data_IF_253007437831
#
_entry.id   IF_253007437831
#
_cell.length_a   1.000
_cell.length_b   1.000
_cell.length_c   1.000
_cell.angle_alpha   90.00
_cell.angle_beta   90.00
_cell.angle_gamma   90.00
#
_symmetry.space_group_name_H-M   'P 1'
#
loop_
_entity.id
_entity.type
_entity.pdbx_description
1 polymer ?
#
# COMPACT_ATOMS: atom_id res chain seq x y z
N UNK A 1 5.65 22.66 -7.39
CA UNK A 1 4.38 23.05 -7.87
C UNK A 1 3.89 21.73 -7.72
N UNK A 2 2.21 21.85 -7.33
CA UNK A 2 1.15 20.97 -7.58
C UNK A 2 0.52 20.89 -8.52
N UNK A 3 0.41 20.57 -9.32
CA UNK A 3 -0.42 20.28 -11.09
C UNK A 3 -1.67 20.46 -10.33
N UNK A 4 -2.93 20.85 -10.62
CA UNK A 4 -4.40 20.92 -10.52
C UNK A 4 -5.20 21.23 -11.80
N UNK A 5 -6.26 20.31 -12.05
CA UNK A 5 -7.10 20.56 -12.80
C UNK A 5 -8.72 20.96 -11.54
N UNK A 6 -9.00 21.97 -12.34
CA UNK A 6 -10.58 22.87 -12.09
C UNK A 6 -11.86 22.36 -13.39
N UNK A 7 -12.74 21.34 -12.54
CA UNK A 7 -14.13 20.84 -13.25
C UNK A 7 -15.28 21.13 -12.68
N UNK A 8 -15.69 22.24 -13.51
CA UNK A 8 -16.60 22.83 -13.30
C UNK A 8 -18.44 23.47 -14.25
N UNK A 9 -19.15 22.71 -14.60
CA UNK A 9 -19.98 22.90 -15.76
C UNK A 9 -20.38 24.31 -15.81
N UNK A 10 -20.49 25.30 -14.91
CA UNK A 10 -20.41 26.82 -14.74
C UNK A 10 -19.63 27.78 -15.19
N UNK A 11 -19.00 28.05 -16.63
CA UNK A 11 -17.81 28.68 -17.11
C UNK A 11 -17.52 29.74 -16.36
N UNK A 12 -18.34 30.22 -16.00
CA UNK A 12 -17.76 31.60 -15.39
C UNK A 12 -17.60 32.00 -14.30
N UNK A 13 -17.90 30.88 -13.17
CA UNK A 13 -17.42 30.56 -11.99
C UNK A 13 -15.95 29.64 -12.09
N UNK A 14 -16.07 28.85 -13.45
CA UNK A 14 -14.45 28.03 -13.31
C UNK A 14 -14.07 29.19 -13.80
N UNK A 15 -14.21 29.93 -14.68
CA UNK A 15 -12.88 30.89 -15.55
C UNK A 15 -12.75 32.15 -14.23
N UNK A 16 -13.81 32.45 -13.55
CA UNK A 16 -13.17 33.12 -12.16
C UNK A 16 -12.45 32.20 -11.61
N UNK A 17 -12.79 31.14 -11.02
CA UNK A 17 -11.54 30.52 -10.16
C UNK A 17 -10.31 30.84 -10.68
N UNK A 18 -10.17 30.30 -11.97
CA UNK A 18 -8.66 29.75 -12.56
C UNK A 18 -7.98 31.82 -12.41
N UNK A 19 -8.47 32.88 -12.89
CA UNK A 19 -8.08 34.29 -13.06
C UNK A 19 -7.85 34.49 -12.03
N UNK A 20 -9.01 34.69 -10.92
CA UNK A 20 -8.53 35.64 -9.79
C UNK A 20 -7.75 34.90 -8.51
N UNK A 21 -7.31 33.91 -8.63
CA UNK A 21 -6.37 33.07 -7.99
C UNK A 21 -4.96 32.95 -7.97
N UNK A 22 -4.14 33.93 -7.47
CA UNK A 22 -2.85 33.46 -7.62
C UNK A 22 -2.06 32.32 -7.32
N UNK A 23 -2.77 31.78 -8.49
CA UNK A 23 -1.94 29.63 -8.08
C UNK A 23 -0.53 29.28 -7.90
N UNK A 24 0.24 30.46 -8.21
CA UNK A 24 1.55 29.95 -8.00
C UNK A 24 2.05 30.34 -6.44
N UNK A 25 1.67 31.94 -6.17
CA UNK A 25 1.93 31.98 -5.00
C UNK A 25 1.49 30.66 -3.69
N UNK A 26 0.46 29.99 -4.09
CA UNK A 26 -0.77 29.29 -3.05
C UNK A 26 0.19 27.88 -3.62
N UNK A 27 1.61 27.72 -4.39
CA UNK A 27 2.19 26.75 -4.72
C UNK A 27 1.29 25.65 -6.09
N UNK A 28 0.61 26.12 -6.56
CA UNK A 28 -0.25 25.24 -7.44
C UNK A 28 -0.01 25.97 -8.87
N UNK A 29 -0.03 24.98 -9.87
CA UNK A 29 -0.32 25.10 -11.43
C UNK A 29 -1.52 24.85 -11.75
N UNK A 30 -2.42 25.70 -12.75
CA UNK A 30 -3.57 24.40 -13.17
C UNK A 30 -3.52 24.33 -14.66
N UNK A 31 -3.36 23.15 -14.92
CA UNK A 31 -2.62 22.27 -15.89
C UNK A 31 -3.83 22.13 -16.97
N UNK A 32 -4.83 21.86 -16.19
CA UNK A 32 -6.50 22.03 -17.02
C UNK A 32 -7.37 22.45 -16.69
N UNK A 33 -8.48 22.43 -16.97
CA UNK A 33 -10.05 22.81 -17.10
C UNK A 33 -11.02 22.26 -17.81
N UNK A 34 -12.42 21.45 -17.03
CA UNK A 34 -13.09 20.72 -17.75
C UNK A 34 -14.94 21.49 -17.19
N UNK A 35 -15.80 21.26 -18.45
CA UNK A 35 -16.91 21.80 -18.79
C UNK A 35 -17.54 21.00 -17.62
N UNK A 36 -17.40 19.45 -17.69
CA UNK A 36 -18.09 18.25 -17.17
C UNK A 36 -17.34 17.16 -16.96
N UNK A 37 -18.38 15.87 -16.12
CA UNK A 37 -17.16 14.82 -15.43
C UNK A 37 -16.48 13.92 -16.35
N UNK A 38 -16.95 13.53 -17.62
CA UNK A 38 -16.12 12.91 -18.59
C UNK A 38 -14.59 13.54 -18.96
N UNK A 39 -14.98 14.59 -19.34
CA UNK A 39 -13.62 15.85 -19.75
C UNK A 39 -12.59 15.77 -18.72
N UNK A 40 -12.90 15.94 -17.58
CA UNK A 40 -12.56 16.08 -16.57
C UNK A 40 -11.60 14.58 -16.50
N UNK A 41 -12.06 13.62 -16.40
CA UNK A 41 -11.59 11.93 -16.44
C UNK A 41 -10.60 11.92 -17.30
N UNK A 42 -10.75 12.63 -18.69
CA UNK A 42 -9.61 12.26 -19.58
C UNK A 42 -8.51 12.98 -19.19
N UNK A 43 -8.79 14.13 -18.90
CA UNK A 43 -7.44 15.34 -18.56
C UNK A 43 -6.86 14.77 -17.31
N UNK A 44 -7.59 14.07 -16.44
CA UNK A 44 -6.66 13.59 -15.31
C UNK A 44 -6.13 12.50 -15.90
N UNK A 45 -6.61 11.74 -16.57
CA UNK A 45 -5.64 10.47 -16.71
C UNK A 45 -4.34 10.93 -18.04
N UNK A 46 -4.75 11.57 -18.52
CA UNK A 46 -3.52 12.16 -19.80
C UNK A 46 -2.62 12.86 -19.22
N UNK A 47 -3.19 14.15 -17.95
CA UNK A 47 -2.24 14.94 -17.13
C UNK A 47 -1.28 14.66 -16.06
N UNK A 48 -1.98 13.83 -15.40
CA UNK A 48 -1.42 13.16 -14.10
C UNK A 48 -1.67 14.05 -12.87
N UNK A 49 -2.96 14.69 -12.59
CA UNK A 49 -2.52 16.23 -11.52
C UNK A 49 -2.45 15.67 -10.37
N UNK A 50 -1.58 16.30 -9.40
CA UNK A 50 -1.91 15.84 -8.14
C UNK A 50 -3.47 16.00 -7.13
N UNK A 51 -4.07 17.12 -7.40
CA UNK A 51 -5.34 17.89 -6.98
C UNK A 51 -6.34 17.74 -8.36
N UNK A 52 -7.79 17.51 -8.24
CA UNK A 52 -8.64 17.50 -9.20
C UNK A 52 -9.80 18.47 -8.08
N UNK A 53 -10.28 19.62 -8.32
CA UNK A 53 -10.84 20.12 -7.65
C UNK A 53 -11.98 20.31 -8.74
N UNK A 54 -13.28 19.94 -8.50
CA UNK A 54 -14.29 19.37 -9.11
C UNK A 54 -15.71 20.02 -8.34
N UNK A 55 -17.11 20.00 -9.24
CA UNK A 55 -17.91 20.29 -8.91
C UNK A 55 -18.49 18.72 -8.71
N UNK A 56 -19.46 18.82 -8.01
CA UNK A 56 -20.68 17.53 -7.70
C UNK A 56 -21.26 17.21 -8.47
N UNK A 57 -21.82 18.38 -9.34
CA UNK A 57 -23.47 18.50 -10.19
C UNK A 57 -22.65 18.74 -11.22
N UNK A 58 -22.47 17.80 -12.38
CA UNK A 58 -21.70 17.93 -13.90
C UNK A 58 -22.61 16.84 -15.01
N UNK A 59 -22.81 17.11 -15.78
CA UNK A 59 -22.86 16.33 -17.07
C UNK A 59 -22.35 15.34 -17.61
N UNK A 60 -23.02 14.94 -17.62
CA UNK A 60 -22.42 12.83 -18.24
C UNK A 60 -21.96 11.99 -17.16
N UNK A 61 -20.95 13.05 -16.11
CA UNK A 61 -20.14 12.32 -15.31
C UNK A 61 -20.06 13.04 -13.88
N UNK A 62 -21.10 12.66 -12.79
CA UNK A 62 -21.21 13.81 -11.79
C UNK A 62 -20.20 13.64 -10.95
N UNK A 63 -19.37 14.56 -9.98
CA UNK A 63 -17.96 14.61 -9.68
C UNK A 63 -18.17 13.79 -8.20
N UNK A 64 -19.07 12.84 -7.79
CA UNK A 64 -19.32 11.29 -7.23
C UNK A 64 -18.85 10.48 -7.77
N UNK A 65 -19.26 10.04 -9.08
CA UNK A 65 -18.90 9.40 -9.92
C UNK A 65 -17.38 9.03 -10.65
N UNK A 66 -16.89 10.26 -10.94
CA UNK A 66 -15.78 10.96 -11.37
C UNK A 66 -14.86 10.29 -10.20
N UNK A 67 -15.22 10.54 -8.88
CA UNK A 67 -14.17 10.14 -7.43
C UNK A 67 -14.02 8.57 -7.65
N UNK A 68 -15.18 8.08 -7.79
CA UNK A 68 -15.11 6.90 -7.58
C UNK A 68 -14.24 6.35 -8.89
N UNK A 69 -14.66 6.91 -10.14
CA UNK A 69 -13.57 6.15 -11.37
C UNK A 69 -12.35 6.73 -11.11
N UNK A 70 -11.43 7.85 -10.29
CA UNK A 70 -10.42 8.14 -10.56
C UNK A 70 -9.55 7.97 -9.42
N UNK A 71 -10.33 6.55 -8.36
CA UNK A 71 -9.58 6.01 -7.28
C UNK A 71 -9.38 4.48 -7.95
N UNK A 72 -10.14 3.90 -9.04
CA UNK A 72 -9.69 3.13 -9.65
C UNK A 72 -8.59 3.44 -10.89
N UNK A 73 -8.35 4.25 -11.24
CA UNK A 73 -7.60 4.61 -12.27
C UNK A 73 -6.26 5.47 -12.06
N UNK A 74 -6.48 6.50 -11.03
CA UNK A 74 -5.39 7.38 -10.60
C UNK A 74 -5.48 7.36 -9.32
N UNK A 75 -5.39 6.27 -8.53
CA UNK A 75 -5.62 6.69 -6.69
C UNK A 75 -4.67 7.84 -6.12
N UNK A 76 -3.31 7.76 -6.86
CA UNK A 76 -2.86 9.12 -5.89
C UNK A 76 -2.93 10.64 -6.60
N UNK A 77 -4.27 10.72 -7.49
CA UNK A 77 -4.64 12.71 -7.53
C UNK A 77 -5.46 12.52 -6.38
N UNK A 78 -5.69 13.96 -5.61
CA UNK A 78 -6.45 14.08 -4.48
C UNK A 78 -7.37 14.57 -5.27
N UNK A 79 -8.73 14.66 -4.69
CA UNK A 79 -9.75 15.47 -5.12
C UNK A 79 -10.49 16.39 -3.81
N UNK A 80 -10.77 17.42 -4.55
CA UNK A 80 -11.64 18.19 -3.55
C UNK A 80 -13.54 18.18 -4.26
N UNK A 81 -14.01 18.38 -3.47
CA UNK A 81 -15.36 19.13 -3.72
C UNK A 81 -15.44 20.53 -3.89
N UNK A 82 -16.31 21.09 -4.81
CA UNK A 82 -17.13 22.13 -4.76
C UNK A 82 -18.33 22.50 -4.93
N UNK A 83 -19.03 22.33 -3.89
CA UNK A 83 -20.50 21.85 -4.05
C UNK A 83 -21.45 23.08 -3.77
N UNK A 84 -22.43 23.09 -4.63
CA UNK A 84 -23.69 24.37 -4.35
C UNK A 84 -24.35 23.70 -3.18
N UNK A 85 -24.03 22.93 -2.98
CA UNK A 85 -25.76 21.71 -2.06
C UNK A 85 -25.03 21.32 -0.66
N UNK A 86 -25.44 21.50 0.45
CA UNK A 86 -25.78 20.92 1.86
C UNK A 86 -26.27 19.68 1.71
N UNK A 87 -26.09 18.91 0.87
CA UNK A 87 -26.33 17.72 1.28
C UNK A 87 -25.99 16.80 2.06
N UNK A 88 -26.14 16.06 3.37
CA UNK A 88 -25.85 15.00 4.00
C UNK A 88 -25.00 13.54 3.32
N UNK A 89 -25.93 13.31 1.91
CA UNK A 89 -25.43 12.14 1.26
C UNK A 89 -23.85 12.26 0.67
N UNK A 90 -23.74 13.33 0.09
CA UNK A 90 -22.63 13.81 -0.64
C UNK A 90 -21.63 13.88 0.40
N UNK A 91 -21.77 14.21 1.56
CA UNK A 91 -20.76 14.28 2.38
C UNK A 91 -20.26 12.89 3.14
N UNK A 92 -21.24 12.40 3.26
CA UNK A 92 -21.44 10.72 3.50
C UNK A 92 -20.17 9.73 2.21
N UNK A 93 -20.29 10.50 0.88
CA UNK A 93 -19.63 9.89 -0.12
C UNK A 93 -18.31 10.43 -0.78
N UNK A 94 -18.31 11.59 -0.22
CA UNK A 94 -16.45 12.40 0.34
C UNK A 94 -16.13 11.51 1.23
N UNK A 95 -16.65 11.45 2.09
CA UNK A 95 -15.75 10.25 3.25
C UNK A 95 -15.37 8.89 2.31
N UNK A 96 -16.31 8.17 1.85
CA UNK A 96 -16.20 7.09 1.39
C UNK A 96 -14.89 6.97 0.12
N UNK A 97 -14.71 8.07 -0.27
CA UNK A 97 -13.83 7.95 -1.49
C UNK A 97 -12.67 8.95 -1.15
N UNK A 98 -12.39 8.86 0.44
CA UNK A 98 -11.40 9.73 0.80
C UNK A 98 -10.58 10.97 0.16
N UNK A 99 -11.91 11.98 -0.11
CA UNK A 99 -11.85 13.37 -0.06
C UNK A 99 -11.25 14.27 0.48
N UNK A 100 -9.99 15.17 -0.22
CA UNK A 100 -9.02 15.50 1.00
C UNK A 100 -9.75 16.80 1.08
N UNK A 101 -10.44 17.63 0.39
CA UNK A 101 -11.65 18.52 0.90
C UNK A 101 -12.88 18.79 0.27
N UNK A 102 -14.13 19.36 0.85
CA UNK A 102 -15.39 19.53 0.77
C UNK A 102 -15.41 20.91 1.30
N UNK A 103 -15.95 21.68 -0.03
CA UNK A 103 -16.23 23.30 -0.05
C UNK A 103 -17.78 23.58 -0.38
N UNK A 104 -18.01 24.16 0.45
CA UNK A 104 -20.18 24.56 0.07
C UNK A 104 -20.13 26.06 -1.05
N UNK A 105 -20.34 26.18 -1.87
CA UNK A 105 -20.75 27.12 -2.63
C UNK A 105 -21.94 27.96 -2.36
N UNK A 106 -22.15 29.14 -1.91
CA UNK A 106 -21.15 30.06 -2.46
C UNK A 106 -20.21 30.66 -1.69
N UNK A 107 -18.66 30.58 -2.23
CA UNK A 107 -17.72 30.46 -1.71
C UNK A 107 -16.87 31.77 -2.07
N UNK A 108 -16.23 32.92 -1.22
CA UNK A 108 -15.48 34.01 -1.88
C UNK A 108 -14.12 33.54 -2.31
N UNK A 109 -13.22 34.15 -2.93
CA UNK A 109 -12.19 33.62 -4.02
C UNK A 109 -11.18 33.64 -2.57
N UNK A 110 -11.20 34.74 -1.37
CA UNK A 110 -10.12 34.30 -0.60
C UNK A 110 -10.76 33.43 0.41
N UNK A 111 -11.46 33.26 0.95
CA UNK A 111 -11.82 31.87 1.61
C UNK A 111 -11.73 30.23 0.59
N UNK A 112 -11.71 30.74 -0.68
CA UNK A 112 -11.65 29.17 -1.98
C UNK A 112 -9.56 29.26 -1.59
N UNK A 113 -9.16 30.69 -1.66
CA UNK A 113 -7.37 30.47 -1.27
C UNK A 113 -6.93 30.09 -0.29
N UNK A 114 -7.95 30.10 1.23
CA UNK A 114 -7.46 29.59 2.08
C UNK A 114 -7.63 28.14 2.41
N UNK A 115 -8.56 27.65 1.68
CA UNK A 115 -9.01 26.00 1.68
C UNK A 115 -8.06 25.41 0.70
N UNK A 116 -7.56 26.26 0.01
CA UNK A 116 -6.42 25.85 -1.10
C UNK A 116 -5.19 25.79 -0.20
N UNK A 117 -5.20 26.50 0.54
CA UNK A 117 -3.93 26.55 1.32
C UNK A 117 -3.59 25.61 2.18
N UNK A 118 -4.94 25.04 2.52
CA UNK A 118 -4.75 23.70 3.87
C UNK A 118 -4.82 22.58 3.04
N UNK A 119 -5.28 22.46 1.83
CA UNK A 119 -4.90 21.14 0.94
C UNK A 119 -3.78 21.41 0.66
N UNK A 120 -2.91 22.29 0.16
CA UNK A 120 -1.22 22.33 -0.35
C UNK A 120 -0.87 21.17 1.15
N UNK A 121 -1.43 22.16 2.77
CA UNK A 121 -0.48 21.47 3.88
C UNK A 121 -0.80 19.88 3.55
N UNK A 122 -1.87 19.67 3.61
CA UNK A 122 -2.60 18.31 3.75
C UNK A 122 -1.47 16.95 2.42
N UNK A 123 -1.52 18.04 1.45
CA UNK A 123 -0.76 17.28 -0.19
C UNK A 123 1.09 17.51 0.51
N UNK A 124 1.63 18.19 1.25
CA UNK A 124 2.54 17.77 1.66
C UNK A 124 2.66 17.08 2.64
N UNK A 125 2.43 16.88 3.62
CA UNK A 125 2.40 15.77 4.53
C UNK A 125 2.13 14.68 3.61
N UNK A 126 1.08 14.24 3.47
CA UNK A 126 1.01 12.86 2.20
C UNK A 126 2.33 12.82 1.72
N UNK A 127 2.94 13.96 0.47
CA UNK A 127 4.63 13.36 0.16
C UNK A 127 5.33 13.52 1.15
N UNK A 128 5.57 14.11 2.30
CA UNK A 128 6.70 14.19 2.98
C UNK A 128 6.30 12.61 3.77
N UNK A 129 5.24 12.20 4.31
CA UNK A 129 5.52 11.00 4.43
C UNK A 129 5.59 9.74 3.94
N UNK A 130 5.38 9.90 2.41
CA UNK A 130 5.37 9.16 1.47
C UNK A 130 6.78 8.81 1.12
N UNK A 131 7.50 9.97 1.04
CA UNK A 131 9.04 10.43 1.00
C UNK A 131 9.99 9.68 1.91
N UNK A 132 9.45 10.00 3.60
CA UNK A 132 10.34 9.83 4.22
C UNK A 132 9.94 7.73 4.13
N UNK A 133 8.85 7.22 3.91
CA UNK A 133 8.34 6.05 3.83
C UNK A 133 9.27 5.26 2.54
N UNK A 134 9.67 6.52 1.42
CA UNK A 134 10.15 5.26 0.57
C UNK A 134 12.19 5.48 0.92
N UNK A 135 12.35 6.31 1.51
CA UNK A 135 13.87 6.23 2.09
C UNK A 135 14.25 5.11 3.21
N UNK A 136 13.04 5.00 4.01
CA UNK A 136 13.24 3.95 5.09
C UNK A 136 12.92 3.03 4.50
N UNK A 137 12.37 2.45 3.57
CA UNK A 137 11.73 1.35 2.70
C UNK A 137 13.14 1.02 1.82
N UNK A 138 14.00 1.85 1.13
CA UNK A 138 14.73 1.70 0.27
C UNK A 138 16.00 1.22 0.99
N UNK A 139 16.03 1.85 2.64
CA UNK A 139 17.66 1.46 3.71
C UNK A 139 16.92 -0.07 4.10
N UNK A 140 15.87 -0.29 4.29
CA UNK A 140 15.22 -1.82 4.88
C UNK A 140 15.11 -2.85 3.64
N UNK A 141 15.06 -2.16 2.36
CA UNK A 141 14.70 -3.43 1.20
C UNK A 141 16.54 -3.64 1.33
N UNK A 142 17.61 -2.80 1.00
CA UNK A 142 18.97 -2.66 0.77
C UNK A 142 19.27 -3.45 1.86
N UNK A 143 18.95 -3.95 3.13
CA UNK A 143 19.24 -5.05 4.35
C UNK A 143 18.57 -6.69 3.97
N UNK A 144 17.40 -6.55 3.68
CA UNK A 144 16.13 -7.66 3.71
C UNK A 144 16.62 -8.38 2.34
N UNK A 145 16.98 -7.59 1.38
CA UNK A 145 16.80 -8.64 0.10
C UNK A 145 18.41 -9.48 0.14
N UNK A 146 19.29 -8.94 0.09
CA UNK A 146 20.24 -10.33 0.86
C UNK A 146 20.13 -11.27 1.74
N UNK A 147 19.57 -10.56 3.08
CA UNK A 147 19.40 -11.42 3.82
C UNK A 147 17.93 -12.59 3.89
N UNK A 148 17.15 -12.31 2.94
CA UNK A 148 16.18 -13.25 2.50
C UNK A 148 16.35 -13.56 1.54
N UNK A 149 16.57 -13.37 0.08
CA UNK A 149 16.95 -13.76 -1.18
C UNK A 149 18.03 -14.61 -1.23
N UNK A 150 19.26 -14.20 -0.91
CA UNK A 150 21.00 -14.53 -1.16
C UNK A 150 21.18 -15.65 0.20
N UNK A 151 20.93 -14.92 1.35
CA UNK A 151 21.47 -15.40 2.46
C UNK A 151 23.06 -15.14 2.79
N UNK A 152 23.14 -14.86 4.29
CA UNK A 152 24.68 -14.93 4.42
C UNK A 152 25.36 -15.68 4.47
N UNK A 153 26.38 -16.21 3.23
CA UNK A 153 27.21 -17.23 3.71
C UNK A 153 27.82 -17.28 4.83
N UNK A 154 28.56 -18.14 5.74
CA UNK A 154 29.31 -18.65 6.53
C UNK A 154 30.69 -18.74 5.84
N UNK A 155 31.23 -17.40 6.15
CA UNK A 155 32.82 -17.31 5.88
C UNK A 155 33.61 -18.10 6.68
N UNK A 156 34.15 -19.56 7.03
CA UNK A 156 34.63 -19.93 7.95
C UNK A 156 35.92 -19.17 8.62
N UNK A 157 35.64 -17.86 8.79
CA UNK A 157 36.46 -17.20 9.66
C UNK A 157 35.55 -16.28 10.77
N UNK A 158 34.34 -16.06 10.51
CA UNK A 158 33.57 -15.64 11.45
C UNK A 158 32.61 -16.64 12.49
N UNK A 159 32.30 -16.08 13.72
CA UNK A 159 32.15 -17.26 14.71
C UNK A 159 30.16 -16.69 13.87
N UNK A 160 29.21 -17.41 13.72
CA UNK A 160 27.73 -17.80 13.87
C UNK A 160 27.31 -16.25 14.80
N UNK A 161 28.40 -16.11 15.56
CA UNK A 161 27.39 -15.15 16.80
C UNK A 161 27.67 -14.34 16.59
N UNK A 162 29.10 -13.30 15.78
CA UNK A 162 29.05 -12.26 15.68
C UNK A 162 28.38 -11.92 14.27
N UNK A 163 28.06 -12.80 13.32
CA UNK A 163 27.13 -12.41 11.95
C UNK A 163 25.79 -12.16 12.70
N UNK A 164 25.56 -12.80 13.53
CA UNK A 164 24.46 -12.73 14.00
C UNK A 164 23.94 -11.64 14.37
N UNK A 165 25.66 -11.06 15.74
CA UNK A 165 24.96 -9.61 16.47
C UNK A 165 25.34 -8.24 14.68
N UNK A 166 26.10 -8.69 14.19
CA UNK A 166 26.04 -7.58 12.77
C UNK A 166 24.82 -7.44 12.74
N UNK A 167 23.95 -8.61 12.61
CA UNK A 167 22.67 -8.77 11.64
C UNK A 167 21.47 -7.49 12.59
N UNK A 168 21.78 -8.45 13.54
CA UNK A 168 21.35 -7.66 14.66
C UNK A 168 20.90 -6.02 14.48
N UNK A 169 22.50 -5.98 14.67
CA UNK A 169 22.77 -4.00 14.80
C UNK A 169 21.72 -3.36 13.33
N UNK A 170 22.26 -4.21 12.59
CA UNK A 170 21.25 -3.66 10.91
C UNK A 170 19.86 -3.52 11.02
N UNK A 171 19.66 -4.63 11.39
CA UNK A 171 18.15 -4.68 11.85
C UNK A 171 17.54 -3.31 12.97
N UNK A 172 18.34 -3.49 14.12
CA UNK A 172 18.01 -2.14 14.75
C UNK A 172 18.81 -0.57 13.86
N UNK A 173 19.19 -0.69 13.27
CA UNK A 173 19.85 0.61 12.42
C UNK A 173 18.29 1.17 11.22
N UNK A 174 17.96 0.44 10.67
CA UNK A 174 17.01 0.34 9.43
C UNK A 174 15.51 0.24 10.60
N UNK A 175 15.38 0.14 11.81
CA UNK A 175 14.22 0.43 12.56
C UNK A 175 13.59 -0.58 12.93
N UNK A 176 13.88 -1.74 12.20
CA UNK A 176 13.27 -3.15 12.17
C UNK A 176 12.75 -4.11 13.76
N UNK A 177 14.35 -3.35 14.03
CA UNK A 177 14.40 -3.85 16.00
C UNK A 177 13.99 -2.99 16.76
N UNK A 178 14.28 -2.88 17.59
CA UNK A 178 14.19 -2.06 19.05
C UNK A 178 15.26 -1.93 19.67
N UNK A 179 16.08 -0.79 19.73
CA UNK A 179 17.45 -0.80 20.28
C UNK A 179 17.15 -1.76 21.87
N UNK A 180 18.40 -2.51 22.33
CA UNK A 180 18.07 -3.81 23.94
C UNK A 180 16.57 -3.77 23.93
N UNK A 181 15.88 -4.26 23.36
CA UNK A 181 14.51 -4.64 23.06
C UNK A 181 14.59 -6.13 23.85
N UNK A 182 13.47 -6.93 23.97
CA UNK A 182 13.44 -8.34 24.37
C UNK A 182 13.86 -8.95 23.06
N UNK A 183 14.43 -10.34 23.21
CA UNK A 183 14.37 -11.48 22.37
C UNK A 183 13.76 -11.35 21.29
N UNK A 184 13.39 -11.23 20.02
CA UNK A 184 12.29 -11.31 18.93
C UNK A 184 12.23 -12.72 18.06
N UNK A 185 11.60 -12.89 17.43
CA UNK A 185 11.10 -13.68 16.91
C UNK A 185 10.88 -13.77 15.20
N UNK A 186 11.16 -14.09 14.23
CA UNK A 186 10.51 -13.89 12.45
C UNK A 186 9.83 -15.04 11.97
N UNK A 187 8.76 -14.59 11.65
CA UNK A 187 8.43 -15.23 10.61
C UNK A 187 8.57 -14.53 8.95
N UNK A 188 8.90 -15.46 8.11
CA UNK A 188 8.82 -14.99 7.08
C UNK A 188 7.30 -15.53 5.84
N UNK A 189 6.44 -14.44 5.52
CA UNK A 189 5.37 -14.26 4.76
C UNK A 189 5.65 -14.08 3.34
N UNK A 190 5.25 -14.80 2.31
CA UNK A 190 5.01 -14.70 0.90
C UNK A 190 3.34 -14.78 0.26
N UNK A 191 3.40 -13.13 -0.61
CA UNK A 191 1.96 -13.08 -0.51
C UNK A 191 1.98 -13.50 -2.29
N UNK A 192 1.26 -14.58 -3.40
CA UNK A 192 1.35 -13.70 -4.60
C UNK A 192 -0.46 -13.53 -5.16
N UNK A 193 -0.77 -12.58 -5.75
CA UNK A 193 -1.50 -11.94 -6.17
C UNK A 193 -1.96 -12.32 -7.73
N UNK A 194 -3.24 -13.28 -7.60
CA UNK A 194 -3.61 -13.42 -9.24
C UNK A 194 -4.97 -12.85 -9.74
N UNK A 195 -5.20 -13.06 -10.65
CA UNK A 195 -6.45 -12.50 -11.61
C UNK A 195 -7.63 -14.14 -11.35
N UNK A 196 -8.84 -14.02 -11.48
CA UNK A 196 -9.54 -14.77 -11.07
C UNK A 196 -9.78 -15.67 -12.00
N UNK A 197 -8.91 -15.84 -13.20
CA UNK A 197 -8.58 -16.54 -14.32
C UNK A 197 -7.41 -17.60 -13.59
N UNK A 198 -6.54 -17.02 -12.44
CA UNK A 198 -5.10 -18.09 -12.12
C UNK A 198 -4.27 -17.62 -12.19
N UNK A 199 -3.84 -16.46 -13.30
CA UNK A 199 -2.84 -15.88 -13.80
C UNK A 199 -2.16 -14.67 -12.63
N UNK A 200 -0.79 -14.94 -12.47
CA UNK A 200 -0.08 -14.50 -11.24
C UNK A 200 -0.22 -12.69 -12.14
N UNK A 201 -0.66 -11.61 -11.19
CA UNK A 201 -0.70 -9.95 -11.98
C UNK A 201 0.35 -9.62 -10.26
N UNK A 202 1.04 -10.45 -9.46
CA UNK A 202 1.60 -9.39 -8.17
C UNK A 202 2.56 -8.60 -8.99
N UNK A 203 2.46 -7.44 -8.17
CA UNK A 203 3.27 -6.23 -8.74
C UNK A 203 3.91 -5.67 -7.47
N UNK A 204 4.72 -4.59 -7.84
CA UNK A 204 5.21 -3.53 -6.27
C UNK A 204 4.02 -2.80 -5.70
N UNK A 205 2.64 -2.66 -6.39
CA UNK A 205 1.40 -1.49 -6.18
C UNK A 205 0.48 -2.23 -5.18
N UNK A 206 0.83 -3.56 -5.02
CA UNK A 206 0.19 -4.66 -4.15
C UNK A 206 0.78 -4.42 -2.55
N UNK A 207 2.05 -4.00 -2.65
CA UNK A 207 2.80 -4.22 -1.45
C UNK A 207 2.36 -3.25 -0.36
N UNK A 208 1.73 -1.96 -0.72
CA UNK A 208 0.84 -1.07 -0.12
C UNK A 208 -0.66 -1.91 0.57
N UNK A 209 -0.84 -2.59 -0.45
CA UNK A 209 -2.13 -3.16 0.03
C UNK A 209 -1.78 -4.23 1.36
N UNK A 210 -0.86 -5.28 1.51
CA UNK A 210 -0.43 -5.97 2.33
C UNK A 210 0.29 -5.61 3.61
N UNK A 211 1.07 -4.69 3.47
CA UNK A 211 1.52 -3.52 4.76
C UNK A 211 0.32 -2.73 5.53
N UNK A 212 -0.52 -2.35 4.66
CA UNK A 212 -1.95 -1.51 4.93
C UNK A 212 -2.47 -2.65 6.55
N UNK A 213 -2.48 -4.15 5.67
CA UNK A 213 -2.71 -4.91 6.96
C UNK A 213 -1.53 -5.38 7.90
N UNK A 214 -0.69 -6.18 7.84
CA UNK A 214 0.35 -6.14 8.29
C UNK A 214 0.69 -4.89 9.53
N UNK A 215 0.47 -4.21 9.02
CA UNK A 215 1.01 -2.77 10.30
C UNK A 215 -0.13 -2.86 11.70
N UNK A 216 -1.46 -3.36 11.43
CA UNK A 216 -2.21 -3.37 12.22
C UNK A 216 -1.92 -4.47 13.67
N UNK A 217 -1.09 -5.83 13.53
CA UNK A 217 -1.19 -6.59 14.06
C UNK A 217 0.40 -6.67 13.98
N UNK A 218 1.61 -7.01 13.64
CA UNK A 218 2.74 -7.18 13.72
C UNK A 218 3.53 -6.15 13.36
N UNK A 219 5.04 -6.01 13.67
CA UNK A 219 6.13 -4.88 13.19
C UNK A 219 6.65 -6.17 12.36
N UNK A 220 6.67 -5.42 10.77
CA UNK A 220 6.82 -5.86 9.17
C UNK A 220 7.91 -5.00 8.43
N UNK A 221 8.98 -5.53 7.41
CA UNK A 221 9.28 -5.03 6.31
C UNK A 221 8.77 -5.83 5.43
N UNK A 222 8.43 -5.48 4.17
CA UNK A 222 7.59 -6.11 2.98
C UNK A 222 8.55 -4.94 1.53
N UNK A 223 9.02 -6.13 0.76
CA UNK A 223 9.08 -5.95 -0.76
C UNK A 223 9.01 -6.63 -1.38
N UNK A 224 8.76 -6.53 -3.07
CA UNK A 224 8.47 -7.05 -4.31
C UNK A 224 10.26 -8.16 -4.85
N UNK A 225 9.77 -9.16 -4.95
CA UNK A 225 10.60 -10.15 -5.28
C UNK A 225 10.33 -10.92 -6.40
N UNK A 226 10.60 -10.89 -7.63
CA UNK A 226 10.51 -12.08 -8.71
C UNK A 226 8.29 -11.63 -9.06
N UNK A 227 7.76 -12.60 -8.75
CA UNK A 227 6.24 -12.55 -8.96
C UNK A 227 5.50 -12.96 -7.68
N UNK A 228 6.10 -12.42 -6.51
CA UNK A 228 5.49 -12.16 -4.77
C UNK A 228 5.85 -11.18 -4.38
N UNK A 229 5.50 -11.13 -3.26
CA UNK A 229 5.48 -10.47 -1.75
C UNK A 229 6.33 -11.03 -0.93
N UNK A 230 7.42 -10.23 -0.46
CA UNK A 230 8.17 -10.98 0.58
C UNK A 230 7.68 -10.26 2.04
N UNK A 231 7.27 -10.37 2.99
CA UNK A 231 7.44 -9.82 4.56
C UNK A 231 7.85 -10.86 5.29
N UNK A 232 9.05 -9.81 5.97
CA UNK A 232 10.16 -10.10 7.39
C UNK A 232 8.56 -10.09 8.19
N UNK A 233 8.39 -10.86 9.52
CA UNK A 233 7.56 -10.16 10.22
C UNK A 233 8.29 -10.68 11.54
N UNK A 234 7.80 -9.50 12.40
CA UNK A 234 8.98 -9.87 13.89
C UNK A 234 8.16 -9.08 15.30
N UNK A 235 8.22 -9.94 15.84
CA UNK A 235 7.16 -10.54 17.00
C UNK A 235 7.54 -11.23 18.16
N UNK A 236 6.75 -11.84 18.99
CA UNK A 236 7.41 -12.80 19.97
C UNK A 236 5.64 -14.06 19.54
N UNK A 237 6.47 -14.77 20.32
CA UNK A 237 5.53 -16.54 19.62
C UNK A 237 3.75 -16.19 20.21
N UNK A 238 3.77 -15.61 21.60
CA UNK A 238 2.50 -15.35 21.27
C UNK A 238 1.80 -14.45 20.51
N UNK A 239 2.38 -13.20 20.34
CA UNK A 239 1.72 -12.40 19.59
C UNK A 239 1.68 -13.48 17.60
N UNK A 240 2.48 -13.82 17.44
CA UNK A 240 2.28 -14.77 16.08
C UNK A 240 1.38 -15.59 16.41
N UNK A 241 0.96 -16.50 17.75
CA UNK A 241 -0.12 -17.49 18.04
C UNK A 241 -1.73 -16.65 17.43
N UNK A 242 -1.31 -15.21 17.88
CA UNK A 242 -2.60 -14.30 18.25
C UNK A 242 -2.87 -14.05 16.98
N UNK A 243 -2.03 -13.78 16.01
CA UNK A 243 -2.50 -12.77 14.75
C UNK A 243 -1.63 -12.82 13.49
N UNK A 244 -1.40 -14.18 13.06
CA UNK A 244 -0.39 -14.26 12.23
C UNK A 244 -1.61 -14.70 11.56
N UNK A 245 -2.25 -15.79 11.43
CA UNK A 245 -3.53 -16.14 11.02
C UNK A 245 -4.63 -15.39 10.51
N UNK A 246 -4.71 -14.14 10.92
CA UNK A 246 -5.48 -13.11 11.29
C UNK A 246 -5.20 -12.22 9.72
N UNK A 247 -3.72 -11.89 10.14
CA UNK A 247 -3.59 -10.96 9.06
C UNK A 247 -3.23 -12.28 7.54
N UNK A 248 -2.88 -12.75 8.00
CA UNK A 248 -2.91 -13.67 6.21
C UNK A 248 -4.73 -13.85 5.59
N UNK A 249 -5.42 -14.60 6.42
CA UNK A 249 -7.07 -14.26 6.25
C UNK A 249 -7.48 -12.77 5.66
N UNK A 250 -7.09 -12.22 6.32
CA UNK A 250 -7.01 -10.27 6.35
C UNK A 250 -6.67 -10.24 4.75
N UNK A 251 -5.17 -10.41 4.07
CA UNK A 251 -4.98 -10.19 3.21
C UNK A 251 -5.87 -10.86 1.92
N UNK A 252 -6.19 -11.86 1.77
CA UNK A 252 -6.63 -12.63 1.12
C UNK A 252 -8.38 -11.91 0.91
N UNK A 253 -9.07 -12.23 1.85
CA UNK A 253 -10.23 -11.37 1.89
C UNK A 253 -9.98 -9.43 1.51
N UNK A 254 -8.88 -9.02 2.05
CA UNK A 254 -8.98 -7.65 1.77
C UNK A 254 -8.51 -7.79 -0.02
N UNK A 255 -7.83 -8.29 -0.66
CA UNK A 255 -7.65 -8.46 -2.00
C UNK A 255 -8.82 -9.33 -3.14
N UNK A 256 -9.36 -9.80 -2.45
CA UNK A 256 -10.93 -10.54 -3.11
C UNK A 256 -11.98 -9.10 -3.01
N UNK A 257 -12.17 -8.62 -1.68
CA UNK A 257 -13.08 -7.61 -1.92
C UNK A 257 -13.24 -6.38 -2.23
N UNK A 258 -11.67 -6.20 -2.13
CA UNK A 258 -11.44 -4.53 -2.54
C UNK A 258 -10.81 -4.73 -4.33
N UNK A 259 -10.06 -5.57 -4.44
CA UNK A 259 -9.33 -5.46 -5.86
C UNK A 259 -9.87 -6.91 -7.09
N UNK A 260 -11.27 -7.37 -6.48
CA UNK A 260 -11.48 -8.67 -6.79
C UNK A 260 -10.35 -9.53 -7.43
N UNK A 261 -9.08 -9.62 -7.06
CA UNK A 261 -7.76 -10.20 -7.27
C UNK A 261 -8.11 -11.22 -6.15
N UNK A 262 -7.44 -12.35 -6.90
CA UNK A 262 -7.11 -13.88 -5.47
C UNK A 262 -5.88 -13.58 -5.31
N UNK A 263 -5.57 -13.48 -3.55
CA UNK A 263 -4.58 -13.80 -3.29
C UNK A 263 -3.94 -15.19 -2.70
N UNK A 264 -2.51 -15.60 -2.29
CA UNK A 264 -2.13 -16.90 -2.01
C UNK A 264 -1.14 -16.73 -1.41
N UNK A 265 -1.17 -17.31 0.10
CA UNK A 265 -0.22 -16.74 0.92
C UNK A 265 0.21 -17.90 1.36
N UNK A 266 1.94 -17.89 1.74
CA UNK A 266 2.89 -18.88 1.97
C UNK A 266 3.56 -18.46 3.52
N UNK A 267 3.27 -19.09 4.60
CA UNK A 267 3.86 -18.62 5.79
C UNK A 267 4.98 -19.45 6.38
N UNK A 268 5.91 -19.52 6.90
CA UNK A 268 7.09 -20.23 7.51
C UNK A 268 7.08 -20.83 8.90
N UNK A 269 8.08 -21.39 9.11
CA UNK A 269 7.90 -21.41 10.71
C UNK A 269 8.60 -20.32 11.39
N UNK A 270 8.34 -20.13 12.87
CA UNK A 270 9.16 -19.39 13.29
C UNK A 270 10.58 -19.62 13.43
N UNK A 271 11.34 -18.63 13.39
CA UNK A 271 12.82 -18.58 13.82
C UNK A 271 13.12 -17.52 14.81
N UNK A 272 14.25 -17.78 15.90
CA UNK A 272 14.54 -16.91 16.93
C UNK A 272 15.83 -16.28 16.51
N UNK A 273 16.55 -16.61 14.65
CA UNK A 273 17.45 -15.88 14.28
C UNK A 273 17.62 -15.51 13.01
N UNK A 274 17.99 -14.14 12.94
CA UNK A 274 17.53 -13.22 11.62
C UNK A 274 18.68 -14.13 10.68
N UNK A 275 19.42 -14.78 10.65
CA UNK A 275 20.68 -15.42 9.96
C UNK A 275 19.82 -16.70 9.42
N UNK A 276 18.85 -17.00 9.67
CA UNK A 276 18.08 -18.20 9.65
C UNK A 276 16.96 -17.91 8.51
N UNK A 277 16.67 -17.15 8.86
CA UNK A 277 15.51 -15.87 7.43
C UNK A 277 15.41 -16.23 5.85
N UNK A 278 16.68 -16.18 5.72
CA UNK A 278 17.21 -17.17 4.41
C UNK A 278 16.15 -18.62 4.47
N UNK A 279 16.31 -19.02 5.01
CA UNK A 279 15.52 -20.71 5.33
C UNK A 279 14.18 -20.44 5.31
N UNK A 280 13.86 -19.52 6.18
CA UNK A 280 12.40 -19.63 6.41
C UNK A 280 11.73 -18.68 5.01
N UNK A 281 12.18 -17.60 4.30
CA UNK A 281 12.02 -17.44 3.00
C UNK A 281 11.34 -18.63 2.32
N UNK A 282 12.24 -19.69 2.00
CA UNK A 282 12.16 -21.06 1.52
C UNK A 282 11.17 -21.57 1.59
N UNK A 283 10.84 -21.71 2.91
CA UNK A 283 9.55 -22.28 3.76
C UNK A 283 8.39 -21.87 3.07
N UNK A 284 8.87 -20.63 3.46
CA UNK A 284 6.99 -19.65 2.80
C UNK A 284 7.11 -19.85 1.25
N UNK A 285 7.71 -19.97 0.73
CA UNK A 285 7.86 -20.06 -0.88
C UNK A 285 7.36 -21.65 -1.76
N UNK A 286 7.92 -22.18 -0.60
CA UNK A 286 7.56 -23.24 -0.81
C UNK A 286 5.98 -23.58 -0.13
N UNK A 287 5.47 -23.19 0.78
CA UNK A 287 4.56 -23.17 1.24
C UNK A 287 3.31 -22.61 0.42
N UNK A 288 3.80 -21.08 -0.19
CA UNK A 288 2.92 -21.00 -1.32
C UNK A 288 2.92 -21.35 -2.83
N UNK A 289 4.16 -22.70 -2.93
CA UNK A 289 3.68 -23.34 -4.26
C UNK A 289 2.78 -24.19 -4.17
N UNK A 290 2.36 -25.09 -3.25
CA UNK A 290 1.49 -25.74 -2.89
C UNK A 290 -0.12 -25.27 -3.22
N UNK A 291 -0.25 -23.92 -2.85
CA UNK A 291 -1.11 -23.27 -2.92
C UNK A 291 -2.28 -23.67 -4.66
N UNK A 292 -1.28 -24.11 -5.67
CA UNK A 292 -2.06 -24.63 -6.64
C UNK A 292 -2.67 -26.22 -6.81
N UNK A 293 -2.27 -26.88 -5.80
CA UNK A 293 -2.83 -27.88 -5.72
C UNK A 293 -3.82 -28.40 -4.72
N UNK A 294 -3.95 -27.32 -3.63
CA UNK A 294 -5.15 -27.19 -2.86
C UNK A 294 -6.08 -26.15 -2.60
N UNK A 295 -6.97 -26.91 -2.07
CA UNK A 295 -8.31 -25.09 -2.31
C UNK A 295 -8.13 -24.17 -1.41
N UNK A 296 -6.93 -24.47 -0.75
CA UNK A 296 -6.34 -23.24 0.42
C UNK A 296 -5.85 -21.93 -0.21
N UNK A 297 -6.03 -20.81 0.83
CA UNK A 297 -5.76 -19.44 0.03
C UNK A 297 -4.26 -19.07 0.55
N UNK A 298 -4.41 -20.05 1.82
CA UNK A 298 -3.34 -19.81 3.09
C UNK A 298 -2.77 -20.94 3.18
N UNK A 299 -1.00 -20.66 3.25
CA UNK A 299 -0.43 -22.39 3.82
C UNK A 299 0.46 -21.97 4.44
N UNK A 300 0.22 -22.72 5.71
CA UNK A 300 1.72 -22.96 6.62
C UNK A 300 2.27 -24.41 6.18
N UNK A 301 3.93 -23.78 6.12
CA UNK A 301 5.04 -24.97 5.83
C UNK A 301 4.25 -25.95 7.35
N UNK A 302 4.42 -25.65 8.14
CA UNK A 302 4.09 -26.47 9.77
C UNK A 302 2.94 -27.86 9.11
N UNK A 303 2.13 -27.19 8.55
CA UNK A 303 0.89 -28.02 8.25
C UNK A 303 0.82 -29.12 7.10
N UNK A 304 2.14 -28.62 6.34
CA UNK A 304 2.09 -29.97 5.13
C UNK A 304 3.33 -31.05 5.58
N UNK A 305 4.61 -30.79 6.87
CA UNK A 305 5.35 -31.53 7.31
C UNK A 305 4.55 -33.07 7.23
N UNK A 306 3.41 -33.70 7.59
CA UNK A 306 2.65 -34.41 8.20
C UNK A 306 2.64 -35.73 7.06
N UNK A 307 2.46 -34.95 5.67
CA UNK A 307 2.10 -35.32 4.33
C UNK A 307 3.51 -35.83 3.87
N UNK A 308 4.80 -35.02 3.95
CA UNK A 308 6.05 -35.84 3.24
C UNK A 308 6.77 -36.53 3.90
N UNK A 309 6.24 -37.11 5.38
CA UNK A 309 7.00 -38.41 6.22
C UNK A 309 6.10 -39.54 5.20
N UNK A 310 4.97 -39.66 4.96
CA UNK A 310 3.78 -40.14 4.61
C UNK A 310 4.29 -40.98 2.96
N UNK A 311 5.00 -39.96 2.32
CA UNK A 311 4.98 -40.42 0.71
C UNK A 311 6.25 -40.97 0.38
N UNK A 312 7.47 -40.60 1.52
CA UNK A 312 8.67 -40.96 1.43
C UNK A 312 8.61 -42.64 2.54
N UNK A 313 8.07 -43.18 2.78
CA UNK A 313 7.89 -44.30 3.47
C UNK A 313 6.74 -45.11 2.15
N UNK A 314 6.16 -44.88 1.44
CA UNK A 314 5.67 -45.58 0.01
C UNK A 314 6.55 -46.08 -1.05
N UNK A 315 7.51 -45.41 -0.75
CA UNK A 315 8.55 -45.80 -2.09
C UNK A 315 9.64 -46.95 -1.87
N UNK A 316 9.45 -47.62 -0.14
CA UNK A 316 10.22 -48.55 -0.17
C UNK A 316 9.51 -49.80 -0.20
#
# INVERSE_FOLDING_TARGET
>A
MYRIIVADDEEELRRAIIRKIQWEEIGFQVVGEAENGAEALELVEKLEPDLLMTDIRMPFISGVELARQIREVRPSTQIAFLSGYDDFSYAQQAIQYNIISYMLKPISMVELTEELKKIKEKLDRIFLEFAARSQETADVNEFLMPLLLAGYQEDRKESRSQLEAFLTEKAEECGLLSKGGDAMQYVVMTTAVRTPDGKNCTGSEHVYSVDSILKKYLRYASFFAGDSIVSLLVGTQSRFDKYLHIAAENITQSMERILSLDACVGVSRVTDRLLDCHKAFREAADAMSYASSTKSRIHFISDEEPYRAGELERVK
#
